data_IF_670053931292
#
_entry.id   IF_670053931292
#
_cell.length_a   1.000
_cell.length_b   1.000
_cell.length_c   1.000
_cell.angle_alpha   90.00
_cell.angle_beta   90.00
_cell.angle_gamma   90.00
#
_symmetry.space_group_name_H-M   'P 1'
#
loop_
_entity.id
_entity.type
_entity.pdbx_description
1 polymer ?
#
# COMPACT_ATOMS: atom_id res chain seq x y z
N UNK A 1 -22.31 25.20 -8.40
CA UNK A 1 -22.71 24.75 -6.89
C UNK A 1 -21.29 24.19 -7.06
N UNK A 2 -20.38 24.37 -6.28
CA UNK A 2 -19.11 23.93 -6.44
C UNK A 2 -18.81 22.06 -6.41
N UNK A 3 -17.75 21.89 -7.24
CA UNK A 3 -17.35 21.16 -7.75
C UNK A 3 -16.03 20.28 -6.32
N UNK A 4 -16.54 19.67 -6.21
CA UNK A 4 -14.98 18.02 -6.09
C UNK A 4 -15.77 17.40 -4.83
N UNK A 5 -16.86 16.21 -5.38
CA UNK A 5 -17.08 14.85 -3.97
C UNK A 5 -16.49 13.80 -4.58
N UNK A 6 -15.00 14.27 -4.37
CA UNK A 6 -14.09 12.69 -4.07
C UNK A 6 -14.04 12.81 -3.13
N UNK A 7 -14.49 11.76 -2.32
CA UNK A 7 -14.12 11.74 -0.54
C UNK A 7 -13.34 10.62 -0.91
N UNK A 8 -12.04 10.78 -0.24
CA UNK A 8 -10.65 9.51 0.09
C UNK A 8 -10.59 9.64 1.21
N UNK A 9 -10.56 8.10 1.56
CA UNK A 9 -10.32 7.42 3.22
C UNK A 9 -8.42 6.90 2.63
N UNK A 10 -7.99 6.42 3.45
CA UNK A 10 -6.86 6.02 4.15
C UNK A 10 -7.08 5.38 5.21
N UNK A 11 -6.42 4.36 5.04
CA UNK A 11 -6.60 3.44 6.64
C UNK A 11 -5.69 2.57 6.20
N UNK A 12 -4.81 1.55 7.52
CA UNK A 12 -3.89 0.75 7.33
C UNK A 12 -5.02 -0.33 8.36
N UNK A 13 -4.32 -1.85 7.32
CA UNK A 13 -5.32 -2.96 7.30
C UNK A 13 -3.67 -4.11 8.00
N UNK A 14 -3.68 -4.86 8.83
CA UNK A 14 -3.33 -6.00 9.34
C UNK A 14 -3.87 -7.26 8.73
N UNK A 15 -3.54 -8.14 7.36
CA UNK A 15 -4.11 -9.02 6.75
C UNK A 15 -3.32 -10.23 6.60
N UNK A 16 -3.95 -11.48 7.20
CA UNK A 16 -3.37 -12.56 6.26
C UNK A 16 -2.24 -12.65 4.71
N UNK A 17 -1.79 -13.60 4.44
CA UNK A 17 -1.33 -14.02 3.38
C UNK A 17 -2.21 -14.26 2.14
N UNK A 18 -2.95 -13.86 1.11
CA UNK A 18 -3.80 -13.77 0.08
C UNK A 18 -4.59 -12.91 -0.11
N UNK A 19 -4.77 -12.23 1.16
CA UNK A 19 -6.04 -10.80 1.39
C UNK A 19 -6.13 -10.13 -0.29
N UNK A 20 -7.29 -9.86 -0.70
CA UNK A 20 -7.14 -8.89 -2.05
C UNK A 20 -7.59 -7.42 -1.22
N UNK A 21 -6.62 -6.68 -1.20
CA UNK A 21 -6.96 -5.06 -0.61
C UNK A 21 -7.83 -4.47 -1.54
N UNK A 22 -7.89 -4.76 -2.93
CA UNK A 22 -8.64 -3.93 -4.11
C UNK A 22 -10.43 -4.58 -3.82
N UNK A 23 -10.63 -5.45 -3.34
CA UNK A 23 -11.97 -6.88 -2.93
C UNK A 23 -12.35 -5.81 -1.73
N UNK A 24 -11.79 -5.89 -0.69
CA UNK A 24 -11.95 -4.99 0.69
C UNK A 24 -12.49 -3.68 0.25
N UNK A 25 -11.72 -3.03 -0.10
CA UNK A 25 -11.96 -1.46 -0.66
C UNK A 25 -13.59 -1.52 -1.21
N UNK A 26 -13.92 -2.37 -2.04
CA UNK A 26 -15.32 -2.79 -2.57
C UNK A 26 -16.07 -2.82 -1.89
N UNK A 27 -15.67 -3.97 -0.86
CA UNK A 27 -16.93 -4.39 0.34
C UNK A 27 -16.94 -2.92 1.04
N UNK A 28 -16.22 -2.48 2.29
CA UNK A 28 -15.90 -1.03 2.55
C UNK A 28 -17.38 0.01 1.88
N UNK A 29 -16.94 -0.17 0.53
CA UNK A 29 -17.72 1.17 -0.37
C UNK A 29 -19.53 0.43 -0.12
N UNK A 30 -19.82 -1.32 -0.25
CA UNK A 30 -21.03 -1.56 -0.11
C UNK A 30 -21.53 -1.30 0.84
N UNK A 31 -20.68 -1.33 2.13
CA UNK A 31 -21.10 -1.86 3.38
C UNK A 31 -21.42 -0.12 3.98
N UNK A 32 -20.99 0.80 3.38
CA UNK A 32 -20.97 2.27 3.47
C UNK A 32 -22.45 2.77 3.00
N UNK A 33 -22.86 1.83 1.97
CA UNK A 33 -24.59 2.27 1.33
C UNK A 33 -23.66 3.01 -0.15
N UNK A 34 -22.29 3.12 -0.73
CA UNK A 34 -22.02 3.39 -1.73
C UNK A 34 -20.94 2.45 -2.12
N UNK A 35 -20.18 2.92 -3.36
CA UNK A 35 -18.92 2.02 -4.01
C UNK A 35 -17.95 3.05 -4.00
N UNK A 36 -16.99 2.29 -3.84
CA UNK A 36 -15.32 2.48 -3.58
C UNK A 36 -14.58 1.75 -3.84
N UNK A 37 -13.15 2.20 -4.54
CA UNK A 37 -12.00 1.68 -5.37
C UNK A 37 -10.68 2.12 -4.90
N UNK A 38 -9.89 1.30 -5.12
CA UNK A 38 -8.49 1.12 -4.47
C UNK A 38 -8.20 2.45 -5.47
N UNK A 39 -7.21 3.16 -4.74
CA UNK A 39 -6.65 4.63 -5.85
C UNK A 39 -4.99 4.65 -4.94
N UNK A 40 -4.70 4.40 -4.08
CA UNK A 40 -3.13 3.84 -3.66
C UNK A 40 -2.91 2.77 -2.66
N UNK A 41 -2.22 1.98 -2.63
CA UNK A 41 -1.77 0.76 -2.07
C UNK A 41 -0.19 1.14 -1.41
N UNK A 42 0.03 1.16 0.02
CA UNK A 42 1.23 1.02 0.14
C UNK A 42 1.63 -0.16 1.41
N UNK A 43 2.53 -1.16 1.40
CA UNK A 43 3.03 -1.99 2.04
C UNK A 43 3.73 -1.86 3.03
N UNK A 44 3.04 -2.04 4.47
CA UNK A 44 4.35 -1.12 5.67
C UNK A 44 5.14 -2.53 5.72
N UNK A 45 4.48 -3.72 5.47
CA UNK A 45 5.53 -4.73 6.43
C UNK A 45 5.03 -6.05 5.70
N UNK A 46 5.99 -6.81 5.76
CA UNK A 46 6.09 -8.58 5.62
C UNK A 46 6.84 -9.10 6.99
N UNK A 47 5.96 -9.91 7.25
CA UNK A 47 6.19 -10.32 8.57
C UNK A 47 6.49 -9.46 9.73
N UNK A 48 8.19 -10.08 9.82
CA UNK A 48 9.32 -9.24 10.35
C UNK A 48 10.08 -8.15 9.57
N UNK A 49 9.91 -7.87 8.43
CA UNK A 49 10.49 -7.05 7.02
C UNK A 49 9.48 -5.83 7.64
N UNK A 50 9.88 -4.25 7.55
CA UNK A 50 9.25 -3.18 7.45
C UNK A 50 9.59 -2.41 6.36
N UNK A 51 8.78 -1.58 5.47
CA UNK A 51 9.33 -1.25 3.95
C UNK A 51 10.17 -0.17 4.62
N UNK A 52 10.23 0.20 5.95
CA UNK A 52 11.03 1.58 6.50
C UNK A 52 12.45 0.78 6.38
N UNK A 53 12.62 -0.01 6.83
CA UNK A 53 13.81 -0.80 6.83
C UNK A 53 15.00 -1.27 5.30
N UNK A 54 13.71 -0.98 4.48
CA UNK A 54 14.23 -1.21 3.32
C UNK A 54 15.16 -0.56 2.13
N UNK A 55 16.24 -0.89 1.46
CA UNK A 55 17.38 -0.30 1.05
C UNK A 55 16.52 0.66 0.11
N UNK A 56 16.93 2.19 -0.26
CA UNK A 56 17.00 2.93 -1.10
C UNK A 56 17.87 2.21 -2.16
N UNK A 57 17.21 2.31 -3.90
CA UNK A 57 17.94 2.03 -5.01
C UNK A 57 19.60 2.03 -4.88
N UNK A 58 19.53 3.61 -4.72
CA UNK A 58 21.15 3.73 -4.75
C UNK A 58 22.07 2.75 -3.49
N UNK A 59 21.46 2.77 -2.40
CA UNK A 59 22.15 1.65 -1.49
C UNK A 59 22.25 0.72 -1.54
N UNK A 60 21.26 -0.24 -2.16
CA UNK A 60 21.82 -1.42 -2.91
C UNK A 60 23.27 -1.02 -4.43
N UNK A 61 22.84 -0.27 -5.01
CA UNK A 61 23.87 -0.51 -6.13
C UNK A 61 25.04 -0.39 -5.46
N UNK A 62 25.62 1.01 -4.95
CA UNK A 62 26.78 1.23 -3.73
C UNK A 62 26.92 0.20 -3.02
N UNK A 63 26.06 -0.99 -2.58
CA UNK A 63 26.82 -2.28 -2.05
C UNK A 63 27.32 -3.61 -2.91
N UNK A 64 26.19 -3.32 -4.23
CA UNK A 64 26.68 -4.30 -4.76
C UNK A 64 28.07 -4.12 -6.01
N UNK A 65 28.18 -2.97 -5.89
CA UNK A 65 29.42 -2.72 -6.99
C UNK A 65 30.84 -2.90 -5.96
N UNK A 66 30.74 -2.83 -4.52
CA UNK A 66 31.67 -2.99 -3.67
C UNK A 66 31.98 -4.42 -3.43
N UNK A 67 31.18 -5.35 -3.82
CA UNK A 67 31.24 -6.84 -4.05
C UNK A 67 31.88 -7.88 -4.91
N UNK A 68 31.70 -7.30 -6.14
CA UNK A 68 32.18 -7.68 -7.52
C UNK A 68 33.41 -7.22 -7.87
N UNK A 69 34.22 -6.46 -7.35
CA UNK A 69 35.82 -5.63 -7.83
C UNK A 69 36.77 -5.79 -6.40
#
# INVERSE_FOLDING_TARGET
MSGSCRQNLIFRVTCSKGTYIRSLCADLGKALGSCAHLTALRRDSIGEYAADDAWEFKELEDAIAKSYF
#
